data_IF_687425553697
#
_entry.id   IF_687425553697
#
_cell.length_a   1.000
_cell.length_b   1.000
_cell.length_c   1.000
_cell.angle_alpha   90.00
_cell.angle_beta   90.00
_cell.angle_gamma   90.00
#
_symmetry.space_group_name_H-M   'P 1'
#
loop_
_entity.id
_entity.type
_entity.pdbx_description
1 polymer ?
#
# COMPACT_ATOMS: atom_id res chain seq x y z
N UNK A 1 -7.49 -15.11 7.87
CA UNK A 1 -8.16 -14.79 7.02
C UNK A 1 -7.67 -13.06 5.97
N UNK A 2 -7.81 -13.16 5.28
CA UNK A 2 -6.95 -11.67 4.30
C UNK A 2 -7.66 -10.55 4.83
N UNK A 3 -7.44 -9.54 5.31
CA UNK A 3 -8.45 -8.28 5.66
C UNK A 3 -8.97 -7.68 4.47
N UNK A 4 -8.30 -7.46 3.85
CA UNK A 4 -9.21 -7.22 2.45
C UNK A 4 -8.87 -8.82 0.56
N UNK A 5 -10.03 -8.44 0.43
CA UNK A 5 -10.26 -9.28 -0.76
C UNK A 5 -10.61 -8.63 -2.21
N UNK A 6 -10.16 -9.36 -3.58
CA UNK A 6 -10.40 -8.67 -4.73
C UNK A 6 -11.57 -9.53 -5.08
N UNK A 7 -12.78 -8.84 -5.27
CA UNK A 7 -14.20 -9.74 -6.09
C UNK A 7 -14.55 -8.97 -7.30
N UNK A 8 -14.58 -10.06 -8.44
CA UNK A 8 -15.03 -9.57 -9.67
C UNK A 8 -16.81 -9.10 -10.08
N UNK A 9 -17.37 -8.33 -9.52
CA UNK A 9 -18.49 -8.08 -10.04
C UNK A 9 -19.36 -7.59 -11.25
N UNK A 10 -20.01 -8.68 -11.56
CA UNK A 10 -20.50 -8.90 -12.94
C UNK A 10 -22.21 -7.58 -13.24
N UNK A 11 -21.58 -6.98 -13.78
CA UNK A 11 -23.34 -5.86 -13.49
C UNK A 11 -24.20 -6.25 -14.70
N UNK A 12 -25.10 -6.12 -14.82
CA UNK A 12 -26.72 -6.16 -15.36
C UNK A 12 -26.02 -6.09 -16.83
N UNK A 13 -25.22 -4.88 -17.88
CA UNK A 13 -25.02 -4.96 -18.67
C UNK A 13 -23.77 -6.30 -19.27
N UNK A 14 -23.39 -7.35 -18.65
CA UNK A 14 -22.41 -8.24 -18.60
C UNK A 14 -21.10 -8.04 -18.08
N UNK A 15 -20.85 -6.37 -17.61
CA UNK A 15 -19.43 -6.04 -17.53
C UNK A 15 -19.02 -6.36 -16.44
N UNK A 16 -17.49 -7.12 -16.34
CA UNK A 16 -17.25 -7.77 -15.12
C UNK A 16 -16.02 -6.21 -14.60
N UNK A 17 -16.38 -6.01 -13.30
CA UNK A 17 -15.34 -4.71 -12.40
C UNK A 17 -15.12 -5.46 -11.58
N UNK A 18 -13.47 -5.61 -11.43
CA UNK A 18 -12.93 -5.77 -10.23
C UNK A 18 -12.88 -4.94 -9.03
N UNK A 19 -13.31 -4.95 -7.90
CA UNK A 19 -13.49 -4.31 -6.72
C UNK A 19 -12.99 -4.82 -5.88
N UNK A 20 -12.00 -3.89 -4.92
CA UNK A 20 -11.41 -4.34 -3.20
C UNK A 20 -12.21 -4.22 -2.54
N UNK A 21 -12.46 -5.25 -1.21
CA UNK A 21 -13.03 -5.33 -0.49
C UNK A 21 -12.24 -5.63 0.79
N UNK A 22 -13.06 -4.99 1.42
CA UNK A 22 -12.64 -5.48 3.17
C UNK A 22 -13.59 -6.38 3.91
N UNK A 23 -12.55 -6.95 4.18
CA UNK A 23 -13.19 -8.78 4.30
C UNK A 23 -14.13 -8.90 5.83
N UNK A 24 -13.99 -7.81 6.80
CA UNK A 24 -14.64 -7.61 7.92
C UNK A 24 -15.95 -7.00 7.46
N UNK A 25 -16.19 -5.97 6.65
CA UNK A 25 -17.13 -5.20 6.28
C UNK A 25 -18.09 -5.58 5.40
N UNK A 26 -16.99 -6.14 4.15
CA UNK A 26 -17.85 -6.23 3.00
C UNK A 26 -17.97 -5.16 2.11
N UNK A 27 -17.29 -4.11 2.15
CA UNK A 27 -17.63 -3.30 1.50
C UNK A 27 -16.81 -2.63 1.11
N UNK A 28 -16.67 -2.20 -0.43
CA UNK A 28 -15.78 -1.96 -1.58
C UNK A 28 -14.81 -0.81 -0.78
N UNK A 29 -13.36 -0.95 -1.08
CA UNK A 29 -12.97 0.33 -0.03
C UNK A 29 -13.19 1.47 -1.29
N UNK A 30 -13.56 2.61 -0.85
CA UNK A 30 -13.78 3.56 -1.98
C UNK A 30 -13.47 4.72 -2.27
N UNK A 31 -12.08 4.60 -1.85
CA UNK A 31 -10.86 5.71 -2.88
C UNK A 31 -10.16 4.55 -3.45
N UNK A 32 -9.98 2.95 -3.23
CA UNK A 32 -9.28 2.22 -4.41
C UNK A 32 -10.11 2.05 -5.55
N UNK A 33 -11.90 1.94 -5.46
CA UNK A 33 -12.93 1.62 -6.49
C UNK A 33 -12.86 3.36 -7.56
N UNK A 34 -13.09 4.00 -6.93
CA UNK A 34 -12.99 5.61 -7.50
C UNK A 34 -11.71 5.45 -8.10
N UNK A 35 -10.51 5.67 -7.91
CA UNK A 35 -9.04 5.55 -8.66
C UNK A 35 -9.62 4.49 -9.61
N UNK A 36 -9.37 3.02 -9.22
CA UNK A 36 -9.60 2.24 -10.34
C UNK A 36 -10.33 2.40 -11.48
N UNK A 37 -11.59 3.04 -11.62
CA UNK A 37 -12.77 3.61 -12.30
C UNK A 37 -12.23 4.73 -13.24
N UNK A 38 -11.80 5.85 -12.68
CA UNK A 38 -11.61 6.98 -12.74
C UNK A 38 -10.34 6.90 -13.55
N UNK A 39 -9.03 5.97 -13.17
CA UNK A 39 -7.35 6.09 -14.30
C UNK A 39 -7.32 5.18 -14.86
N UNK A 40 -7.94 4.08 -14.47
CA UNK A 40 -7.69 2.80 -15.79
C UNK A 40 -8.98 2.58 -16.24
N UNK A 41 -10.30 2.20 -16.01
CA UNK A 41 -11.40 1.51 -16.27
C UNK A 41 -12.06 2.45 -17.42
N UNK A 42 -12.37 3.66 -17.37
CA UNK A 42 -12.36 5.21 -18.32
C UNK A 42 -11.34 5.27 -19.31
N UNK A 43 -10.35 4.83 -19.39
CA UNK A 43 -9.22 4.43 -20.48
C UNK A 43 -9.06 3.08 -20.93
N UNK A 44 -10.62 2.09 -21.02
CA UNK A 44 -10.28 0.93 -21.53
C UNK A 44 -9.70 -0.28 -21.21
N UNK A 45 -8.87 0.27 -19.97
CA UNK A 45 -7.72 -1.06 -19.23
C UNK A 45 -9.19 -2.08 -18.69
N UNK A 46 -8.32 -3.08 -19.16
CA UNK A 46 -9.08 -4.61 -19.36
C UNK A 46 -9.16 -4.88 -17.41
N UNK A 47 -10.39 -5.82 -17.30
CA UNK A 47 -10.43 -6.23 -15.82
C UNK A 47 -9.09 -6.87 -15.43
N UNK A 48 -8.64 -7.72 -15.79
CA UNK A 48 -7.20 -8.33 -15.09
C UNK A 48 -6.57 -7.08 -14.57
N UNK A 49 -6.22 -6.51 -15.72
CA UNK A 49 -5.33 -5.29 -15.67
C UNK A 49 -5.68 -4.81 -14.63
N UNK A 50 -6.49 -4.17 -14.33
CA UNK A 50 -7.44 -3.37 -12.76
C UNK A 50 -7.28 -4.28 -11.61
N UNK A 51 -7.55 -5.57 -11.75
CA UNK A 51 -7.44 -6.50 -10.32
C UNK A 51 -5.71 -6.63 -10.15
N UNK A 52 -5.09 -6.56 -10.92
CA UNK A 52 -3.34 -6.48 -10.36
C UNK A 52 -3.44 -5.03 -10.01
N UNK A 53 -3.57 -3.76 -10.44
CA UNK A 53 -3.78 -2.50 -10.23
C UNK A 53 -4.37 -2.75 -8.60
N UNK A 54 -5.12 -3.72 -8.01
CA UNK A 54 -6.19 -3.73 -7.09
C UNK A 54 -5.45 -4.22 -5.73
N UNK A 55 -4.67 -5.53 -6.80
CA UNK A 55 -3.60 -6.17 -5.59
C UNK A 55 -2.65 -5.23 -5.01
N UNK A 56 -2.36 -4.29 -5.70
CA UNK A 56 -1.06 -3.14 -5.37
C UNK A 56 -1.71 -2.15 -4.46
N UNK A 57 -2.80 -1.74 -4.36
CA UNK A 57 -3.58 -0.92 -3.80
C UNK A 57 -3.81 -1.70 -2.43
N UNK A 58 -4.39 -2.78 -2.41
CA UNK A 58 -4.12 -3.87 -1.17
C UNK A 58 -3.10 -4.09 -0.66
N UNK A 59 -2.02 -3.79 -1.06
CA UNK A 59 -0.38 -3.58 -0.14
C UNK A 59 -0.59 -2.32 0.38
N UNK A 60 -1.09 -1.40 -0.04
CA UNK A 60 -1.25 0.22 0.67
C UNK A 60 -2.25 0.21 1.92
N UNK A 61 -3.14 -0.27 1.54
CA UNK A 61 -4.11 -0.44 2.40
C UNK A 61 -4.14 -1.29 3.49
N UNK A 62 -3.05 -2.61 3.42
CA UNK A 62 -2.89 -3.75 4.69
C UNK A 62 -1.67 -2.08 5.28
N UNK A 63 -0.54 -1.99 4.92
CA UNK A 63 0.51 -0.87 5.15
C UNK A 63 -0.35 -0.29 6.13
N UNK A 64 -1.56 0.69 5.58
CA UNK A 64 -1.75 1.80 6.50
C UNK A 64 -2.46 1.56 7.74
N UNK A 65 -3.43 -0.14 7.82
CA UNK A 65 -3.94 -0.15 8.64
C UNK A 65 -3.04 -0.57 10.10
N UNK A 66 -1.73 -1.43 9.78
CA UNK A 66 -0.67 -2.32 10.64
C UNK A 66 0.53 -1.32 10.95
N UNK A 67 0.80 -0.21 10.20
CA UNK A 67 1.86 0.37 10.35
C UNK A 67 2.57 1.40 11.77
N UNK A 68 1.08 1.23 12.12
CA UNK A 68 1.49 1.97 13.28
C UNK A 68 -0.12 1.60 14.45
N UNK A 69 0.15 1.24 15.81
CA UNK A 69 -1.14 0.79 16.43
C UNK A 69 -2.51 1.16 16.43
N UNK A 70 -2.55 2.25 16.10
CA UNK A 70 -3.98 3.41 15.65
C UNK A 70 -4.39 3.06 13.85
N UNK A 71 -3.24 2.85 13.31
CA UNK A 71 -3.36 2.99 12.10
C UNK A 71 -2.85 4.70 11.35
N UNK A 72 -3.03 4.73 9.79
CA UNK A 72 -2.62 5.59 9.14
C UNK A 72 -4.02 6.21 8.90
N UNK A 73 -4.31 7.42 8.93
CA UNK A 73 -5.72 7.39 8.35
C UNK A 73 -5.26 8.75 7.35
N UNK A 74 -5.02 8.72 5.78
CA UNK A 74 -4.83 9.17 4.94
C UNK A 74 -5.40 10.47 4.66
N UNK A 75 -7.23 10.67 5.08
CA UNK A 75 -7.79 11.54 4.49
C UNK A 75 -7.67 12.37 5.71
N UNK A 76 -8.14 12.23 7.12
CA UNK A 76 -7.26 13.45 8.17
C UNK A 76 -5.89 13.89 7.78
N UNK A 77 -4.61 13.05 7.86
CA UNK A 77 -3.73 13.63 7.29
C UNK A 77 -3.28 14.58 6.22
N UNK A 78 -4.39 14.06 4.98
CA UNK A 78 -4.71 14.77 3.92
C UNK A 78 -4.93 16.38 4.41
N UNK A 79 -6.15 16.13 4.88
CA UNK A 79 -6.78 17.74 5.47
C UNK A 79 -5.46 18.81 6.07
N UNK A 80 -4.55 17.57 7.08
CA UNK A 80 -3.78 18.37 7.92
C UNK A 80 -2.43 19.12 6.61
N UNK A 81 -2.69 18.82 5.15
CA UNK A 81 -1.38 19.11 4.31
C UNK A 81 -0.10 18.29 4.72
N UNK A 82 -0.48 16.86 5.56
CA UNK A 82 0.29 15.70 5.52
C UNK A 82 0.20 14.64 4.45
N UNK A 83 0.82 13.71 3.98
CA UNK A 83 0.78 12.29 3.42
C UNK A 83 1.22 11.08 4.02
N UNK A 84 2.39 10.79 4.09
CA UNK A 84 3.64 9.73 4.73
C UNK A 84 4.90 10.53 5.01
N UNK A 85 5.32 10.30 6.05
CA UNK A 85 6.92 10.86 6.56
C UNK A 85 7.53 9.51 5.66
N UNK A 86 9.00 10.43 5.63
CA UNK A 86 9.72 9.71 4.48
C UNK A 86 10.12 8.07 5.44
N UNK A 87 10.28 7.87 6.73
CA UNK A 87 10.34 6.70 7.11
C UNK A 87 9.12 5.60 6.87
N UNK A 88 8.30 6.37 6.63
CA UNK A 88 6.34 5.56 6.21
C UNK A 88 7.04 4.89 5.12
N UNK A 89 7.41 5.74 3.87
CA UNK A 89 7.65 5.23 2.79
C UNK A 89 8.68 4.62 1.83
N UNK A 90 9.54 4.39 3.35
CA UNK A 90 11.01 3.91 3.33
C UNK A 90 10.33 2.29 3.40
N UNK A 91 9.29 2.14 4.61
CA UNK A 91 8.57 0.97 5.15
C UNK A 91 7.83 0.60 4.14
N UNK A 92 7.18 1.28 3.58
CA UNK A 92 5.94 0.57 2.30
C UNK A 92 7.03 0.45 1.14
N UNK A 93 8.23 0.33 0.73
CA UNK A 93 9.29 0.32 -0.18
C UNK A 93 9.31 -1.23 0.19
N UNK A 94 10.13 -1.72 1.12
CA UNK A 94 10.10 -2.77 1.90
C UNK A 94 9.18 -3.62 1.49
N UNK A 95 8.01 -3.23 2.20
CA UNK A 95 6.87 -3.65 2.15
C UNK A 95 6.62 -4.30 0.34
N UNK A 96 6.63 -3.44 -0.56
CA UNK A 96 6.57 -3.97 -1.56
C UNK A 96 7.49 -5.08 -2.12
N UNK A 97 8.31 -5.08 -2.16
CA UNK A 97 9.69 -6.58 -1.79
C UNK A 97 8.83 -7.60 -1.39
N UNK A 98 8.23 -7.94 -0.79
CA UNK A 98 7.64 -9.23 0.02
C UNK A 98 6.23 -9.69 -0.89
N UNK A 99 6.40 -11.00 -0.78
CA UNK A 99 4.81 -11.61 -1.28
C UNK A 99 3.92 -11.72 -0.21
N UNK A 100 2.93 -11.39 -1.06
CA UNK A 100 1.43 -10.99 -0.48
C UNK A 100 1.40 -12.11 0.89
N UNK A 101 1.51 -13.14 0.52
CA UNK A 101 1.37 -14.15 1.06
C UNK A 101 2.14 -14.14 2.64
N UNK A 102 3.02 -14.21 2.68
CA UNK A 102 4.14 -13.88 3.31
C UNK A 102 3.60 -12.48 4.50
N UNK A 103 3.46 -11.33 3.99
CA UNK A 103 2.54 -10.29 4.29
C UNK A 103 1.42 -10.70 5.83
N UNK A 104 0.51 -11.30 4.84
CA UNK A 104 -0.59 -11.83 5.75
C UNK A 104 -0.32 -12.56 6.61
N UNK A 105 0.84 -13.61 6.30
CA UNK A 105 0.77 -14.83 7.15
C UNK A 105 1.33 -13.87 8.14
N UNK A 106 2.41 -12.70 8.74
CA UNK A 106 3.12 -12.39 9.47
C UNK A 106 2.06 -11.53 10.35
N UNK A 107 0.95 -10.61 9.66
CA UNK A 107 0.31 -9.80 10.09
C UNK A 107 -0.66 -10.37 11.16
N UNK A 108 -0.79 -11.65 10.87
CA UNK A 108 -1.66 -12.65 11.54
C UNK A 108 -0.75 -13.49 12.87
N UNK A 109 0.10 -13.24 13.12
CA UNK A 109 0.81 -13.57 14.07
C UNK A 109 0.64 -13.10 15.28
N UNK A 110 -0.71 -13.88 16.51
CA UNK A 110 -0.79 -13.46 17.67
C UNK A 110 0.69 -12.62 18.43
N UNK A 111 0.87 -11.49 19.04
CA UNK A 111 2.05 -10.94 19.45
C UNK A 111 2.36 -12.17 20.44
N UNK A 112 3.62 -11.94 20.98
CA UNK A 112 4.17 -13.11 21.54
C UNK A 112 3.75 -13.09 23.62
N UNK A 113 3.85 -13.35 24.10
CA UNK A 113 3.23 -13.72 25.13
C UNK A 113 3.83 -13.14 26.07
N UNK A 114 3.66 -12.03 26.82
CA UNK A 114 4.75 -11.14 27.58
C UNK A 114 5.77 -11.55 28.85
N UNK A 115 5.77 -12.71 29.06
CA UNK A 115 7.12 -13.53 29.39
C UNK A 115 7.50 -14.76 28.62
N UNK A 116 8.94 -14.32 27.89
CA UNK A 116 9.45 -15.12 27.31
C UNK A 116 10.57 -15.39 27.96
N UNK A 117 10.83 -16.27 28.87
CA UNK A 117 12.30 -16.45 29.50
C UNK A 117 13.81 -16.17 28.56
N UNK A 118 14.82 -15.38 28.57
CA UNK A 118 15.49 -15.44 27.99
C UNK A 118 16.16 -17.02 27.57
N UNK A 119 16.21 -18.19 28.26
CA UNK A 119 16.51 -19.68 27.48
C UNK A 119 15.85 -19.76 26.45
N UNK A 120 14.29 -19.49 26.69
CA UNK A 120 13.35 -19.95 25.48
C UNK A 120 13.72 -19.01 24.58
N UNK A 121 14.44 -17.51 24.46
CA UNK A 121 14.63 -17.06 23.17
C UNK A 121 16.14 -17.69 22.67
N UNK A 122 16.77 -18.32 22.87
CA UNK A 122 17.64 -18.61 22.40
C UNK A 122 17.50 -19.91 21.42
N UNK A 123 16.98 -20.98 22.40
CA UNK A 123 15.97 -21.69 21.36
C UNK A 123 15.12 -21.64 20.39
N UNK A 124 14.01 -20.30 20.43
CA UNK A 124 13.84 -19.91 19.10
C UNK A 124 14.84 -19.40 18.53
N UNK A 125 15.76 -18.95 18.49
CA UNK A 125 16.81 -18.24 17.59
C UNK A 125 17.43 -19.29 16.75
N UNK A 126 17.92 -20.60 17.63
CA UNK A 126 18.71 -21.94 16.69
C UNK A 126 17.66 -22.88 15.73
N UNK A 127 16.09 -22.54 16.44
CA UNK A 127 14.81 -23.68 15.88
C UNK A 127 14.19 -22.63 14.71
N UNK A 128 14.40 -21.48 14.57
CA UNK A 128 14.29 -20.31 13.67
C UNK A 128 15.34 -20.01 12.67
N UNK A 129 15.95 -21.56 12.23
CA UNK A 129 16.89 -21.40 11.22
C UNK A 129 15.94 -20.77 9.96
N UNK A 130 16.21 -19.39 9.55
CA UNK A 130 16.25 -18.46 8.55
C UNK A 130 15.16 -19.39 6.81
N UNK A 131 13.60 -19.39 7.94
CA UNK A 131 12.28 -19.59 6.39
C UNK A 131 12.57 -18.31 6.08
N UNK A 132 13.14 -17.98 4.68
CA UNK A 132 13.98 -16.80 3.87
C UNK A 132 12.53 -16.45 3.55
N UNK A 133 12.78 -14.96 3.78
CA UNK A 133 11.60 -14.01 3.64
C UNK A 133 11.64 -14.45 2.23
N UNK A 134 10.52 -14.40 1.44
CA UNK A 134 10.24 -14.59 0.23
C UNK A 134 10.42 -12.94 -0.50
N UNK A 135 11.11 -12.59 -1.44
CA UNK A 135 11.26 -11.17 -1.98
C UNK A 135 10.86 -11.70 -3.65
N UNK A 136 9.57 -10.62 -3.92
CA UNK A 136 9.46 -10.23 -5.28
C UNK A 136 10.20 -9.99 -5.87
N UNK A 137 10.03 -10.15 -7.83
CA UNK A 137 11.04 -9.46 -8.72
C UNK A 137 11.02 -7.79 -8.54
N UNK A 138 12.55 -7.23 -8.97
CA UNK A 138 12.55 -5.82 -8.82
C UNK A 138 11.73 -5.15 -10.06
N UNK A 139 11.37 -6.09 -11.06
CA UNK A 139 10.05 -5.52 -11.85
C UNK A 139 8.81 -5.18 -11.26
N UNK A 140 8.51 -6.69 -10.17
CA UNK A 140 7.08 -6.58 -9.37
C UNK A 140 7.12 -5.33 -8.63
N UNK A 141 8.24 -5.65 -7.95
CA UNK A 141 8.48 -3.92 -6.99
C UNK A 141 8.35 -2.97 -6.90
N UNK A 142 9.06 -2.38 -8.62
CA UNK A 142 8.74 -1.48 -9.54
C UNK A 142 7.61 -1.00 -9.95
N UNK A 143 6.52 -1.98 -10.51
CA UNK A 143 5.15 -1.25 -10.68
C UNK A 143 4.37 -1.51 -9.57
N UNK A 144 4.61 -2.11 -8.75
CA UNK A 144 3.79 -2.19 -7.23
C UNK A 144 4.19 -0.63 -6.44
N UNK A 145 5.20 0.31 -6.39
CA UNK A 145 6.09 1.77 -6.08
C UNK A 145 4.95 2.19 -6.69
N UNK A 146 5.04 2.21 -8.18
CA UNK A 146 4.47 2.79 -9.22
C UNK A 146 3.35 3.01 -8.90
N UNK A 147 2.31 2.07 -8.76
CA UNK A 147 0.50 2.31 -8.62
C UNK A 147 0.62 2.53 -7.66
N UNK A 148 0.90 2.70 -6.70
CA UNK A 148 0.99 2.64 -4.93
C UNK A 148 1.28 4.66 -5.45
N UNK A 149 2.15 4.93 -5.41
CA UNK A 149 2.56 6.29 -5.67
C UNK A 149 1.40 7.11 -6.50
N UNK A 150 1.32 6.53 -7.67
CA UNK A 150 0.17 7.04 -8.68
C UNK A 150 -0.92 7.44 -8.19
N UNK A 151 -1.45 6.51 -7.24
CA UNK A 151 -2.56 6.60 -6.34
C UNK A 151 -2.44 7.55 -5.15
N UNK A 152 -1.59 7.83 -4.41
CA UNK A 152 -1.12 8.54 -3.20
C UNK A 152 -1.06 10.60 -3.80
N UNK A 153 -0.59 10.36 -5.03
CA UNK A 153 -0.62 11.65 -5.76
C UNK A 153 -2.17 12.13 -6.47
N UNK A 154 -2.69 10.77 -6.75
CA UNK A 154 -4.39 11.62 -7.08
C UNK A 154 -4.77 11.76 -6.68
N UNK A 155 -5.14 11.07 -5.17
CA UNK A 155 -5.46 11.19 -3.91
C UNK A 155 -5.55 12.43 -3.67
N UNK A 156 -4.43 13.11 -3.12
CA UNK A 156 -3.61 14.55 -3.38
C UNK A 156 -4.22 15.56 -4.01
N UNK A 157 -4.11 15.16 -5.38
CA UNK A 157 -4.82 16.22 -6.42
C UNK A 157 -6.07 16.53 -6.27
N UNK A 158 -6.89 15.26 -6.07
CA UNK A 158 -8.08 15.26 -5.70
C UNK A 158 -8.98 16.08 -4.61
N UNK A 159 -8.23 16.14 -3.56
CA UNK A 159 -8.37 16.97 -2.36
C UNK A 159 -7.53 18.30 -2.64
N UNK A 160 -6.53 18.80 -3.28
CA UNK A 160 -6.25 19.74 -2.91
C UNK A 160 -7.26 20.58 -4.09
N UNK A 161 -8.29 20.05 -5.39
CA UNK A 161 -8.95 21.06 -5.93
C UNK A 161 -10.09 21.39 -4.91
N UNK A 162 -10.58 20.69 -3.89
CA UNK A 162 -11.56 21.57 -2.85
C UNK A 162 -10.82 22.70 -1.74
N UNK A 163 -9.55 22.84 -2.05
CA UNK A 163 -9.07 24.09 -1.32
C UNK A 163 -8.88 25.04 -2.14
N UNK A 164 -8.62 26.37 -1.11
CA UNK A 164 -8.75 27.73 -1.73
C UNK A 164 -6.82 27.68 -1.64
N UNK A 165 -6.34 28.52 -2.74
CA UNK A 165 -5.23 28.25 -3.34
C UNK A 165 -4.07 29.45 -1.86
N UNK A 166 -4.97 30.07 -1.13
CA UNK A 166 -4.39 31.00 -0.39
C UNK A 166 -4.42 30.31 0.76
N UNK A 167 -4.68 28.96 1.39
CA UNK A 167 -4.78 28.17 2.72
C UNK A 167 -3.32 27.80 2.56
N UNK A 168 -2.73 27.98 3.94
CA UNK A 168 -1.66 26.90 4.31
C UNK A 168 -1.26 25.66 4.10
N UNK A 169 -2.55 25.15 4.50
CA UNK A 169 -2.55 23.87 4.16
C UNK A 169 -2.48 23.24 2.76
N UNK A 170 -2.90 24.57 1.59
CA UNK A 170 -2.63 24.15 0.49
C UNK A 170 -1.09 23.67 -0.22
N UNK A 171 -0.57 25.02 0.32
CA UNK A 171 0.80 24.50 0.06
C UNK A 171 1.57 23.31 0.82
N UNK A 172 1.43 23.07 2.21
CA UNK A 172 2.11 22.51 2.49
C UNK A 172 1.68 20.74 1.69
N UNK A 173 0.17 20.66 1.49
CA UNK A 173 0.12 19.75 0.68
C UNK A 173 0.52 19.36 -0.68
N UNK A 174 1.14 20.03 -1.43
CA UNK A 174 1.90 20.66 -2.51
C UNK A 174 3.01 20.48 -2.28
N UNK A 175 4.34 20.86 -1.29
CA UNK A 175 5.33 20.24 -1.02
C UNK A 175 5.14 18.71 -0.64
N UNK A 176 4.25 18.40 0.14
CA UNK A 176 4.05 16.89 0.87
C UNK A 176 4.05 15.87 -0.59
N UNK A 177 3.55 16.41 -1.26
CA UNK A 177 3.35 15.48 -2.59
C UNK A 177 4.75 15.19 -3.02
N UNK A 178 5.16 16.65 -3.26
CA UNK A 178 6.68 16.53 -4.40
C UNK A 178 7.48 16.04 -3.85
N UNK A 179 7.57 16.00 -2.11
CA UNK A 179 8.60 14.94 -1.37
C UNK A 179 8.27 13.59 -1.68
N UNK A 180 7.42 13.32 -1.71
CA UNK A 180 6.58 11.66 -1.73
C UNK A 180 6.88 11.14 -3.34
N UNK A 181 6.62 12.11 -4.30
CA UNK A 181 6.87 11.94 -6.07
C UNK A 181 8.43 11.54 -6.06
N UNK A 182 9.15 12.37 -5.62
CA UNK A 182 10.82 11.89 -5.16
C UNK A 182 11.10 11.03 -4.97
N UNK A 183 10.80 10.78 -3.62
CA UNK A 183 11.19 10.09 -3.01
C UNK A 183 11.17 8.79 -3.46
N UNK A 184 9.50 7.98 -3.70
CA UNK A 184 9.18 6.75 -4.29
C UNK A 184 9.94 6.33 -5.48
N UNK A 185 10.21 7.87 -6.51
CA UNK A 185 11.58 7.57 -7.30
C UNK A 185 12.68 7.08 -7.06
N UNK A 186 13.04 7.41 -6.45
CA UNK A 186 14.80 7.66 -5.86
C UNK A 186 15.03 6.11 -4.93
N UNK A 187 13.91 5.16 -4.08
CA UNK A 187 13.94 4.03 -3.99
C UNK A 187 13.81 2.78 -4.39
N UNK A 188 13.20 3.13 -6.17
CA UNK A 188 13.02 2.44 -7.10
C UNK A 188 14.21 2.34 -7.66
N UNK A 189 15.49 3.10 -7.55
CA UNK A 189 16.48 3.41 -8.85
C UNK A 189 17.76 2.93 -7.68
N UNK A 190 17.77 3.12 -6.39
CA UNK A 190 18.87 2.26 -5.53
C UNK A 190 18.53 0.42 -5.15
N UNK A 191 17.69 0.02 -5.49
CA UNK A 191 17.26 -1.26 -5.71
C UNK A 191 18.28 -1.68 -6.71
N UNK A 192 18.15 -1.01 -8.29
CA UNK A 192 19.03 -1.48 -9.44
C UNK A 192 20.55 -1.18 -9.59
N UNK A 193 21.10 -0.25 -8.44
CA UNK A 193 22.74 -0.49 -8.46
C UNK A 193 23.12 -1.04 -7.15
N UNK A 194 22.45 -1.74 -6.34
CA UNK A 194 22.81 -2.45 -5.48
C UNK A 194 22.70 -4.03 -5.52
N UNK A 195 22.79 -4.12 -7.30
CA UNK A 195 22.52 -5.57 -7.48
C UNK A 195 23.82 -5.88 -8.80
N UNK A 196 25.04 -4.77 -8.37
CA UNK A 196 26.19 -4.60 -9.42
C UNK A 196 27.11 -4.70 -8.86
N UNK A 197 27.59 -5.28 -7.53
CA UNK A 197 28.66 -5.65 -7.05
C UNK A 197 28.36 -6.55 -6.01
#
# INVERSE_FOLDING_TARGET
>A
MTEYIIKRILFSDGERLPMLIESETGIPDYWSTLFSITQYRAKGQAANTIEQILRQLMLLNIFLKHHTAEGINLDERIAQGKILHLYEIESLCDLCKLFLEDINNDMHKKPLPKNISLSSLEKFRSSNSKKQIRTVSSDTTGNRIRVIRDFLVWKVKTSLTKLQEEDLTFNRLKESRDLLESSMICQHFIGHRLRKY
#
